data_IF_600519907157
#
_entry.id   IF_600519907157
#
_cell.length_a   1.000
_cell.length_b   1.000
_cell.length_c   1.000
_cell.angle_alpha   90.00
_cell.angle_beta   90.00
_cell.angle_gamma   90.00
#
_symmetry.space_group_name_H-M   'P 1'
#
loop_
_entity.id
_entity.type
_entity.pdbx_description
1 polymer ?
#
# COMPACT_ATOMS: atom_id res chain seq x y z
N UNK A 1 59.91 -10.50 -13.64
CA UNK A 1 60.08 -10.46 -11.98
C UNK A 1 58.85 -10.41 -11.40
N UNK A 2 58.88 -11.46 -10.14
CA UNK A 2 57.73 -10.77 -8.98
C UNK A 2 58.35 -10.04 -7.89
N UNK A 3 57.76 -9.39 -7.52
CA UNK A 3 57.80 -8.39 -5.98
C UNK A 3 56.80 -8.13 -5.21
N UNK A 4 56.87 -9.30 -4.18
CA UNK A 4 55.74 -8.55 -3.45
C UNK A 4 54.46 -9.18 -3.82
N UNK A 5 54.08 -10.06 -4.61
CA UNK A 5 52.87 -10.50 -5.71
C UNK A 5 52.56 -9.61 -6.84
N UNK A 6 53.62 -8.60 -6.85
CA UNK A 6 53.17 -7.68 -8.38
C UNK A 6 54.48 -8.46 -9.21
N UNK A 7 53.60 -8.68 -10.68
CA UNK A 7 55.11 -9.54 -11.65
C UNK A 7 55.06 -8.19 -12.52
N UNK A 8 56.35 -7.92 -13.08
CA UNK A 8 56.93 -7.08 -13.97
C UNK A 8 56.85 -7.94 -14.69
N UNK A 9 56.51 -7.67 -16.36
CA UNK A 9 56.93 -8.26 -17.81
C UNK A 9 57.10 -7.02 -18.63
N UNK A 10 58.88 -7.22 -19.18
CA UNK A 10 59.19 -6.61 -20.06
C UNK A 10 58.60 -7.64 -21.65
N UNK A 11 58.05 -6.41 -22.45
CA UNK A 11 57.66 -7.43 -23.76
C UNK A 11 58.64 -6.34 -24.57
N UNK A 12 58.66 -7.00 -25.84
CA UNK A 12 59.43 -6.40 -27.10
C UNK A 12 59.36 -4.90 -26.96
N UNK A 13 60.29 -4.02 -27.19
CA UNK A 13 60.50 -2.44 -27.64
C UNK A 13 61.05 -1.95 -26.80
N UNK A 14 61.98 -2.81 -25.66
CA UNK A 14 63.03 -1.69 -24.80
C UNK A 14 64.66 -1.63 -25.68
N UNK A 15 64.85 -0.82 -25.23
CA UNK A 15 66.54 -0.28 -26.26
C UNK A 15 67.38 -0.67 -25.42
N UNK A 16 68.54 -0.39 -25.87
CA UNK A 16 69.81 -0.14 -24.92
C UNK A 16 69.57 0.90 -24.30
N UNK A 17 69.94 0.82 -22.66
CA UNK A 17 69.97 2.19 -21.80
C UNK A 17 68.98 2.76 -21.07
N UNK A 18 67.60 2.43 -21.44
CA UNK A 18 66.21 1.91 -21.34
C UNK A 18 66.20 1.54 -19.57
N UNK A 19 65.77 2.46 -18.55
CA UNK A 19 66.00 2.33 -17.32
C UNK A 19 64.42 2.33 -17.28
N UNK A 20 63.73 1.33 -16.24
CA UNK A 20 62.40 1.69 -15.87
C UNK A 20 62.40 1.26 -14.38
N UNK A 21 61.91 2.21 -13.65
CA UNK A 21 61.84 2.47 -12.57
C UNK A 21 60.49 2.51 -11.83
N UNK A 22 60.00 1.23 -10.68
CA UNK A 22 59.04 1.43 -10.01
C UNK A 22 59.03 1.49 -8.47
N UNK A 23 58.52 2.78 -8.02
CA UNK A 23 58.35 2.39 -6.27
C UNK A 23 57.19 1.56 -5.79
N UNK A 24 57.90 0.72 -5.33
CA UNK A 24 56.71 -0.03 -4.42
C UNK A 24 56.89 0.20 -2.71
N UNK A 25 57.21 1.59 -2.46
CA UNK A 25 57.20 2.11 -0.88
C UNK A 25 55.53 2.49 -0.61
N UNK A 26 55.07 2.53 0.24
CA UNK A 26 53.33 2.76 1.08
C UNK A 26 53.75 4.52 0.51
N UNK A 27 53.72 5.11 0.19
CA UNK A 27 54.16 6.26 0.09
C UNK A 27 53.22 7.39 1.43
N UNK A 28 53.52 7.77 2.04
CA UNK A 28 52.79 8.59 2.97
C UNK A 28 51.93 9.91 2.43
N UNK A 29 50.37 9.94 2.66
CA UNK A 29 49.84 10.56 2.27
C UNK A 29 49.32 10.04 0.46
N UNK A 30 49.67 8.43 0.41
CA UNK A 30 48.92 7.90 -0.96
C UNK A 30 47.10 7.18 -0.99
N UNK A 31 46.46 8.00 -1.58
CA UNK A 31 45.46 7.82 -1.67
C UNK A 31 44.49 6.09 -2.29
N UNK A 32 45.68 5.53 -2.83
CA UNK A 32 45.36 4.60 -3.69
C UNK A 32 44.07 3.45 -3.22
N UNK A 33 44.33 3.41 -2.38
CA UNK A 33 43.13 2.41 -1.24
C UNK A 33 41.53 3.16 -1.35
N UNK A 34 41.80 4.39 -1.47
CA UNK A 34 40.39 5.40 -1.39
C UNK A 34 39.90 5.31 -3.00
N UNK A 35 40.77 5.65 -3.35
CA UNK A 35 40.39 5.51 -5.40
C UNK A 35 39.95 4.30 -5.49
N UNK A 36 40.34 2.77 -5.10
CA UNK A 36 39.29 1.48 -5.39
C UNK A 36 38.85 1.78 -4.62
N UNK A 37 38.36 2.48 -3.61
CA UNK A 37 37.03 2.26 -2.91
C UNK A 37 35.84 2.88 -3.83
N UNK A 38 36.49 4.53 -3.84
CA UNK A 38 35.39 4.75 -4.94
C UNK A 38 34.93 4.51 -6.24
N UNK A 39 36.14 3.55 -6.88
CA UNK A 39 35.96 3.15 -7.84
C UNK A 39 34.64 2.07 -8.26
N UNK A 40 34.67 0.99 -6.46
CA UNK A 40 33.96 0.38 -6.83
C UNK A 40 32.19 0.91 -6.34
N UNK A 41 31.94 2.50 -6.31
CA UNK A 41 30.17 2.63 -6.27
C UNK A 41 30.33 2.87 -7.57
N UNK A 42 30.87 2.95 -8.51
CA UNK A 42 30.79 3.30 -10.47
C UNK A 42 31.03 2.07 -11.26
N UNK A 43 31.72 1.32 -10.42
CA UNK A 43 32.45 0.60 -11.15
C UNK A 43 31.14 -0.91 -11.36
N UNK A 44 31.13 -1.21 -12.84
CA UNK A 44 29.84 -2.32 -12.83
C UNK A 44 30.24 -3.74 -12.57
N UNK A 45 30.20 -4.02 -11.18
CA UNK A 45 30.54 -5.40 -10.83
C UNK A 45 29.49 -6.25 -10.27
N UNK A 46 27.96 -5.66 -10.52
CA UNK A 46 27.18 -6.39 -10.01
C UNK A 46 26.05 -6.86 -11.68
N UNK A 47 25.14 -7.40 -11.51
CA UNK A 47 24.25 -8.18 -12.58
C UNK A 47 25.24 -8.51 -13.46
N UNK A 48 25.96 -9.24 -13.88
CA UNK A 48 27.36 -9.94 -14.84
C UNK A 48 27.98 -8.60 -15.42
N UNK A 49 27.97 -7.82 -14.56
CA UNK A 49 28.99 -6.61 -14.92
C UNK A 49 28.26 -5.49 -15.64
N UNK A 50 26.81 -5.61 -15.39
CA UNK A 50 26.17 -4.76 -16.22
C UNK A 50 25.49 -3.38 -15.12
N UNK A 51 25.97 -3.36 -14.39
CA UNK A 51 25.32 -2.96 -13.05
C UNK A 51 26.20 -2.07 -11.95
N UNK A 52 26.17 -0.85 -11.17
CA UNK A 52 26.76 -0.52 -10.12
C UNK A 52 26.28 -0.52 -9.00
N UNK A 53 27.20 -0.29 -7.75
CA UNK A 53 26.62 -0.71 -6.73
C UNK A 53 25.17 0.46 -6.37
N UNK A 54 25.32 1.59 -7.04
CA UNK A 54 24.66 2.71 -7.21
C UNK A 54 23.10 2.26 -7.69
N UNK A 55 23.03 2.03 -8.66
CA UNK A 55 22.09 1.69 -9.85
C UNK A 55 21.06 0.51 -8.87
N UNK A 56 21.82 -0.38 -7.77
CA UNK A 56 20.95 -1.86 -7.33
C UNK A 56 20.29 -0.91 -6.28
N UNK A 57 21.16 -0.01 -5.65
CA UNK A 57 20.44 1.39 -4.52
C UNK A 57 19.51 1.61 -5.13
N UNK A 58 19.60 1.84 -6.18
CA UNK A 58 18.03 3.12 -6.64
C UNK A 58 17.26 2.14 -7.27
N UNK A 59 17.51 0.83 -8.01
CA UNK A 59 16.51 -0.18 -7.83
C UNK A 59 15.54 -0.74 -7.25
N UNK A 60 16.34 -0.75 -5.48
CA UNK A 60 15.71 -1.66 -4.61
C UNK A 60 14.79 -0.48 -4.19
N UNK A 61 15.54 1.18 -4.05
CA UNK A 61 14.68 1.87 -3.51
C UNK A 61 13.38 2.37 -4.13
N UNK A 62 13.22 2.37 -5.54
CA UNK A 62 12.22 2.80 -6.40
C UNK A 62 11.06 1.22 -6.17
N UNK A 63 11.98 0.51 -5.91
CA UNK A 63 10.76 -0.66 -6.12
C UNK A 63 10.01 -1.07 -5.12
N UNK A 64 10.62 -1.04 -3.63
CA UNK A 64 10.57 -0.51 -2.42
C UNK A 64 9.03 0.68 -2.75
N UNK A 65 9.29 1.95 -3.23
CA UNK A 65 8.74 2.93 -3.07
C UNK A 65 7.65 2.54 -3.90
N UNK A 66 7.36 1.69 -5.31
CA UNK A 66 6.20 1.36 -5.98
C UNK A 66 5.37 0.53 -5.36
N UNK A 67 6.44 -0.71 -4.52
CA UNK A 67 5.66 -1.39 -3.77
C UNK A 67 4.44 -0.92 -2.75
N UNK A 68 5.36 0.31 -2.02
CA UNK A 68 4.25 0.73 -1.24
C UNK A 68 2.96 1.70 -1.76
N UNK A 69 3.57 2.13 -2.47
CA UNK A 69 1.92 3.11 -3.32
C UNK A 69 1.29 2.49 -3.56
N UNK A 70 1.47 1.34 -4.36
CA UNK A 70 0.86 0.47 -4.58
C UNK A 70 0.12 -0.66 -3.75
N UNK A 71 0.33 -0.69 -2.59
CA UNK A 71 -0.20 -1.58 -1.06
C UNK A 71 -0.97 -0.03 -0.65
N UNK A 72 -0.96 1.13 -0.58
CA UNK A 72 -1.93 2.21 -0.32
C UNK A 72 -2.56 2.19 -1.05
N UNK A 73 -2.22 2.45 -2.49
CA UNK A 73 -3.79 2.57 -3.12
C UNK A 73 -5.06 0.93 -3.55
N UNK A 74 -4.22 -0.14 -3.12
CA UNK A 74 -5.08 -1.32 -2.89
C UNK A 74 -5.89 -0.86 -1.72
N UNK A 75 -5.46 -0.60 -0.75
CA UNK A 75 -5.93 -0.38 0.67
C UNK A 75 -6.98 0.68 0.75
N UNK A 76 -6.95 1.53 -0.29
CA UNK A 76 -7.63 2.71 -0.26
C UNK A 76 -9.09 2.18 -1.26
N UNK A 77 -9.18 1.30 -2.14
CA UNK A 77 -9.51 0.75 -3.13
C UNK A 77 -10.40 -0.18 -2.48
N UNK A 78 -10.17 -1.04 -1.12
CA UNK A 78 -10.26 -2.36 -0.95
C UNK A 78 -11.57 -1.21 0.62
N UNK A 79 -11.00 -0.13 0.93
CA UNK A 79 -12.06 0.29 1.95
C UNK A 79 -13.02 1.20 0.92
N UNK A 80 -12.98 1.65 0.03
CA UNK A 80 -14.00 1.89 -0.56
C UNK A 80 -14.78 0.92 -1.28
N UNK A 81 -14.44 -0.86 -1.45
CA UNK A 81 -15.38 -1.26 -1.71
C UNK A 81 -16.17 -1.94 -0.34
N UNK A 82 -15.32 -2.17 0.32
CA UNK A 82 -16.30 -2.27 1.23
C UNK A 82 -17.17 -1.32 2.45
N UNK A 83 -17.41 -0.18 1.97
CA UNK A 83 -18.21 1.30 2.36
C UNK A 83 -19.14 0.56 0.86
N UNK A 84 -18.80 0.59 -0.07
CA UNK A 84 -20.27 0.49 -1.15
C UNK A 84 -21.08 -0.83 -1.09
N UNK A 85 -20.23 -1.94 -0.61
CA UNK A 85 -20.94 -3.19 0.19
C UNK A 85 -22.19 -3.07 1.02
N UNK A 86 -21.34 -1.97 2.17
CA UNK A 86 -22.46 -1.68 3.11
C UNK A 86 -23.02 -0.88 2.94
N UNK A 87 -23.26 -0.18 2.28
CA UNK A 87 -24.59 0.79 1.69
C UNK A 87 -24.96 0.24 0.78
N UNK A 88 -24.91 -1.08 0.09
CA UNK A 88 -25.54 -1.82 -0.65
C UNK A 88 -26.76 -2.97 -0.02
N UNK A 89 -26.07 -2.85 1.44
CA UNK A 89 -26.70 -3.69 2.27
C UNK A 89 -27.54 -2.87 3.18
N UNK A 90 -27.56 -1.97 3.81
CA UNK A 90 -27.97 -0.74 3.99
C UNK A 90 -29.32 -0.42 3.26
N UNK A 91 -29.30 -0.23 1.71
CA UNK A 91 -30.09 -0.18 1.04
C UNK A 91 -30.96 -0.78 0.70
N UNK A 92 -31.07 -2.38 0.78
CA UNK A 92 -31.98 -3.41 0.98
C UNK A 92 -32.58 -3.74 2.17
N UNK A 93 -31.56 -3.78 2.99
CA UNK A 93 -31.87 -4.02 4.91
C UNK A 93 -32.39 -2.65 5.52
N UNK A 94 -31.86 -1.94 5.35
CA UNK A 94 -32.30 -0.20 5.69
C UNK A 94 -34.18 -0.47 5.71
N UNK A 95 -34.99 0.17 7.49
CA UNK A 95 -35.94 0.36 7.34
C UNK A 95 -36.03 2.22 6.64
N UNK A 96 -37.07 2.44 6.53
CA UNK A 96 -36.99 4.01 6.62
C UNK A 96 -37.92 4.58 7.73
N UNK A 97 -36.99 4.96 8.73
CA UNK A 97 -37.94 5.56 9.67
C UNK A 97 -38.93 6.68 9.84
N UNK A 98 -39.20 7.10 8.56
CA UNK A 98 -40.53 8.15 7.81
C UNK A 98 -41.25 7.06 7.67
N UNK A 99 -41.27 6.34 6.92
CA UNK A 99 -42.70 5.33 6.51
C UNK A 99 -43.08 4.31 7.52
N UNK A 100 -42.15 3.80 8.39
CA UNK A 100 -42.59 3.00 9.42
C UNK A 100 -42.74 3.69 10.68
N UNK A 101 -42.98 5.00 10.98
CA UNK A 101 -43.57 6.02 11.65
C UNK A 101 -44.93 6.60 10.57
N UNK A 102 -45.24 6.52 9.76
CA UNK A 102 -46.38 7.01 9.23
C UNK A 102 -46.99 5.34 8.86
N UNK A 103 -46.48 4.37 8.79
CA UNK A 103 -47.19 3.13 9.20
C UNK A 103 -47.66 3.26 10.69
N UNK A 104 -46.68 3.26 11.45
CA UNK A 104 -47.15 2.91 12.87
C UNK A 104 -48.41 4.50 13.63
N UNK A 105 -48.45 5.63 12.72
CA UNK A 105 -49.65 6.55 13.30
C UNK A 105 -50.67 5.72 12.18
N UNK A 106 -50.54 5.46 10.89
CA UNK A 106 -51.92 4.67 10.53
C UNK A 106 -52.40 3.55 11.32
N UNK A 107 -51.63 2.54 12.06
CA UNK A 107 -52.35 1.98 12.38
C UNK A 107 -52.50 1.87 13.76
N UNK A 108 -52.20 3.17 14.78
CA UNK A 108 -52.78 3.95 15.88
C UNK A 108 -54.15 4.34 15.58
N UNK A 109 -54.47 5.27 14.09
CA UNK A 109 -56.00 5.60 13.69
C UNK A 109 -56.56 4.45 13.56
N UNK A 110 -55.95 3.07 12.77
CA UNK A 110 -57.31 2.37 12.57
C UNK A 110 -57.35 1.38 13.66
N UNK A 111 -56.44 1.49 14.89
CA UNK A 111 -57.05 0.86 16.00
C UNK A 111 -57.86 1.81 16.95
N UNK A 112 -57.61 3.04 17.46
CA UNK A 112 -58.66 4.16 17.54
C UNK A 112 -60.19 4.25 17.14
N UNK A 113 -59.94 3.97 15.44
CA UNK A 113 -61.30 3.94 14.99
C UNK A 113 -61.90 2.54 15.27
N UNK A 114 -61.10 1.63 15.38
CA UNK A 114 -61.79 -0.22 15.46
C UNK A 114 -62.51 -0.16 17.33
N UNK A 115 -61.37 0.68 18.16
CA UNK A 115 -62.10 0.67 19.31
C UNK A 115 -63.31 2.01 19.61
N UNK A 116 -63.62 3.09 18.78
CA UNK A 116 -64.84 3.50 18.97
C UNK A 116 -65.89 2.74 17.93
N UNK A 117 -65.44 1.71 17.14
CA UNK A 117 -66.66 1.27 16.42
C UNK A 117 -67.01 0.04 17.48
N UNK A 118 -66.46 -0.46 18.36
CA UNK A 118 -66.84 -1.13 19.10
C UNK A 118 -67.40 -0.62 20.14
N UNK A 119 -66.78 0.31 21.28
CA UNK A 119 -68.04 1.09 21.92
C UNK A 119 -69.45 1.31 21.52
N UNK A 120 -69.16 1.65 19.80
CA UNK A 120 -70.85 2.06 19.13
C UNK A 120 -71.68 0.89 19.42
N UNK A 121 -70.97 -0.19 18.67
CA UNK A 121 -71.60 -1.56 18.60
C UNK A 121 -72.11 -2.05 19.86
N UNK A 122 -71.23 -1.89 21.34
CA UNK A 122 -71.84 -2.37 22.67
C UNK A 122 -72.80 -1.52 22.96
N UNK A 123 -72.86 -0.06 22.71
CA UNK A 123 -73.92 0.78 22.86
C UNK A 123 -75.30 0.50 22.60
N UNK A 124 -75.17 -0.26 20.95
CA UNK A 124 -75.87 -0.45 20.63
C UNK A 124 -76.46 -1.81 20.73
N UNK A 125 -75.82 -2.77 20.98
CA UNK A 125 -76.05 -4.19 21.53
C UNK A 125 -76.64 -4.07 23.19
N UNK A 126 -76.19 -3.26 24.26
CA UNK A 126 -76.93 -2.72 25.79
C UNK A 126 -78.25 -1.73 25.11
N UNK A 127 -78.75 -1.15 24.24
CA UNK A 127 -79.31 -0.55 24.01
C UNK A 127 -81.03 -1.06 23.33
N UNK A 128 -80.57 -2.03 22.59
CA UNK A 128 -81.23 -3.41 22.26
C UNK A 128 -81.87 -4.61 23.39
N UNK A 129 -80.74 -4.76 24.22
CA UNK A 129 -80.99 -5.18 25.55
C UNK A 129 -81.88 -4.58 26.85
N UNK A 130 -82.19 -3.46 26.88
CA UNK A 130 -83.13 -2.16 27.28
C UNK A 130 -84.09 -2.19 27.05
N UNK A 131 -84.48 -2.59 25.65
CA UNK A 131 -85.84 -2.44 25.19
C UNK A 131 -86.42 -3.81 25.34
N UNK A 132 -86.00 -4.40 26.17
CA UNK A 132 -86.57 -6.29 26.25
C UNK A 132 -87.01 -5.82 28.25
#
# INVERSE_FOLDING_TARGET
VTINGTTFELTAGAVANDKFTANLVPSEGDNGNLRKLQDLQTGKILNDGESTILDLYHNLNTNTGLKASTANRLSDIATLEKESAQERIASVSGVNLDEEAANMMKFQQAYMASSRIMQAANDTFNTILALR
#
